data_IF_512082903353
#
_entry.id   IF_512082903353
#
_cell.length_a   1.000
_cell.length_b   1.000
_cell.length_c   1.000
_cell.angle_alpha   90.00
_cell.angle_beta   90.00
_cell.angle_gamma   90.00
#
_symmetry.space_group_name_H-M   'P 1'
#
loop_
_entity.id
_entity.type
_entity.pdbx_description
1 polymer ?
#
# COMPACT_ATOMS: atom_id res chain seq x y z
N UNK A 1 5.83 31.22 -13.51
CA UNK A 1 5.93 31.36 -12.70
C UNK A 1 4.27 30.71 -11.78
N UNK A 2 2.82 31.32 -12.99
CA UNK A 2 1.72 30.72 -12.74
C UNK A 2 1.67 29.76 -12.44
N UNK A 3 2.35 29.00 -14.34
CA UNK A 3 1.93 27.96 -14.27
C UNK A 3 2.51 26.72 -12.76
N UNK A 4 3.35 26.58 -12.54
CA UNK A 4 4.10 26.29 -11.84
C UNK A 4 3.03 26.45 -10.17
N UNK A 5 2.56 27.43 -9.99
CA UNK A 5 1.94 28.02 -8.86
C UNK A 5 0.52 26.77 -8.70
N UNK A 6 -0.36 27.13 -10.24
CA UNK A 6 -1.59 26.59 -10.77
C UNK A 6 -1.53 24.72 -10.34
N UNK A 7 -0.03 24.14 -10.70
CA UNK A 7 0.08 23.05 -10.67
C UNK A 7 0.47 22.27 -9.44
N UNK A 8 0.75 23.12 -8.12
CA UNK A 8 1.34 23.26 -6.97
C UNK A 8 -0.73 23.32 -6.26
N UNK A 9 -0.92 23.89 -6.50
CA UNK A 9 -2.55 23.90 -6.01
C UNK A 9 -3.20 22.89 -6.92
N UNK A 10 -2.73 22.22 -7.71
CA UNK A 10 -3.87 20.89 -7.98
C UNK A 10 -3.60 19.94 -7.22
N UNK A 11 -2.53 19.90 -7.00
CA UNK A 11 -1.77 18.73 -6.15
C UNK A 11 -2.06 18.54 -4.93
N UNK A 12 -2.05 19.74 -3.81
CA UNK A 12 -3.11 19.95 -2.69
C UNK A 12 -4.64 19.76 -2.85
N UNK A 13 -4.98 20.38 -3.57
CA UNK A 13 -6.65 20.08 -3.41
C UNK A 13 -6.85 18.28 -4.10
N UNK A 14 -6.13 17.58 -4.30
CA UNK A 14 -6.23 16.36 -4.70
C UNK A 14 -5.82 15.40 -3.46
N UNK A 15 -5.37 16.10 -2.74
CA UNK A 15 -5.17 15.08 -0.98
C UNK A 15 -7.05 14.92 -0.29
N UNK A 16 -7.93 15.77 -0.52
CA UNK A 16 -8.31 15.53 0.15
C UNK A 16 -9.83 14.58 0.24
N UNK A 17 -10.11 13.63 -0.49
CA UNK A 17 -10.83 12.37 -0.59
C UNK A 17 -10.78 11.69 0.41
N UNK A 18 -11.21 12.14 1.41
CA UNK A 18 -11.02 10.72 2.64
C UNK A 18 -12.95 10.10 2.31
N UNK A 19 -12.43 8.95 1.13
CA UNK A 19 -13.45 7.73 0.52
C UNK A 19 -13.46 6.64 2.07
N UNK A 20 -14.40 6.17 2.95
CA UNK A 20 -14.02 5.13 3.76
C UNK A 20 -14.14 3.78 3.20
N UNK A 21 -12.76 4.07 2.27
CA UNK A 21 -12.39 2.62 1.92
C UNK A 21 -11.68 1.86 2.53
N UNK A 22 -11.38 0.73 2.60
CA UNK A 22 -10.73 -0.16 2.86
C UNK A 22 -9.47 -0.67 2.51
N UNK A 23 -7.99 -0.41 2.63
CA UNK A 23 -7.11 -0.50 2.10
C UNK A 23 -6.37 -1.71 1.93
N UNK A 24 -6.31 -2.54 0.72
CA UNK A 24 -5.74 -3.86 0.86
C UNK A 24 -3.89 -2.96 0.44
N UNK A 25 -3.42 -3.84 1.55
CA UNK A 25 -2.25 -4.01 2.16
C UNK A 25 -0.97 -4.70 0.92
N UNK A 26 -0.57 -4.38 0.04
CA UNK A 26 -0.07 -5.39 -1.31
C UNK A 26 1.38 -5.12 -1.14
N UNK A 27 2.34 -4.50 0.04
CA UNK A 27 3.70 -4.12 0.47
C UNK A 27 4.29 -5.25 0.52
N UNK A 28 5.30 -5.92 -0.60
CA UNK A 28 6.03 -6.77 -0.30
C UNK A 28 5.35 -8.40 -0.51
N UNK A 29 6.02 -9.18 -1.25
CA UNK A 29 5.34 -10.61 -1.97
C UNK A 29 5.87 -11.05 -0.81
N UNK A 30 7.16 -11.20 -0.01
CA UNK A 30 7.07 -12.18 1.05
C UNK A 30 6.34 -12.01 2.34
N UNK A 31 6.06 -10.80 2.31
CA UNK A 31 4.74 -10.09 3.47
C UNK A 31 3.36 -10.91 3.44
N UNK A 32 3.17 -10.32 2.10
CA UNK A 32 2.50 -10.96 1.30
C UNK A 32 1.83 -12.61 1.55
N UNK A 33 3.31 -13.65 1.65
CA UNK A 33 3.14 -14.60 1.35
C UNK A 33 3.27 -14.96 2.99
N UNK A 34 3.46 -14.83 3.98
CA UNK A 34 3.81 -14.55 5.47
C UNK A 34 2.62 -14.23 5.83
N UNK A 35 1.43 -13.76 5.28
CA UNK A 35 0.41 -13.15 6.13
C UNK A 35 0.48 -11.67 7.17
N UNK A 36 1.48 -10.84 6.60
CA UNK A 36 1.45 -9.34 6.86
C UNK A 36 2.70 -9.95 8.32
N UNK A 37 2.96 -10.63 8.35
CA UNK A 37 4.05 -10.43 9.74
C UNK A 37 5.51 -9.42 9.41
N UNK A 38 5.45 -8.85 8.78
CA UNK A 38 6.43 -7.91 8.28
C UNK A 38 6.98 -6.90 9.31
N UNK A 39 6.52 -6.79 10.13
CA UNK A 39 6.83 -6.00 11.85
C UNK A 39 8.02 -7.27 12.14
N UNK A 40 7.55 -7.62 12.49
CA UNK A 40 8.88 -9.08 13.26
C UNK A 40 9.91 -9.56 12.38
N UNK A 41 9.60 -10.00 10.89
CA UNK A 41 10.22 -10.79 10.24
C UNK A 41 11.19 -9.82 9.41
N UNK A 42 12.53 -9.43 9.80
CA UNK A 42 13.03 -8.67 8.55
C UNK A 42 13.92 -9.91 7.60
N UNK A 43 13.90 -9.69 6.55
CA UNK A 43 14.30 -10.60 5.52
C UNK A 43 14.42 -9.86 3.69
N UNK A 44 13.65 -8.61 4.08
CA UNK A 44 13.97 -7.78 2.67
C UNK A 44 13.78 -6.65 2.85
N UNK A 45 14.14 -5.64 1.74
CA UNK A 45 13.94 -4.42 1.68
C UNK A 45 12.51 -3.83 2.07
N UNK A 46 11.34 -4.48 1.59
CA UNK A 46 9.84 -4.53 2.35
C UNK A 46 10.16 -3.94 3.50
N UNK A 47 10.87 -4.36 4.59
CA UNK A 47 10.30 -4.36 5.63
C UNK A 47 10.54 -2.52 6.08
N UNK A 48 10.90 -2.01 5.06
CA UNK A 48 10.89 -0.17 5.74
C UNK A 48 9.76 -0.05 5.08
N UNK A 49 8.72 -0.44 4.64
CA UNK A 49 7.59 0.17 4.93
C UNK A 49 6.42 -0.53 6.02
N UNK A 50 7.14 -1.60 6.49
CA UNK A 50 6.28 -2.48 7.70
C UNK A 50 6.79 -2.07 9.38
N UNK A 51 8.44 -1.78 9.24
CA UNK A 51 9.27 -1.08 10.42
C UNK A 51 10.37 -1.02 9.60
N UNK A 52 10.80 0.60 9.54
CA UNK A 52 11.96 1.05 8.88
C UNK A 52 12.99 0.78 10.15
N UNK A 53 12.62 0.76 11.41
CA UNK A 53 13.75 0.34 12.75
C UNK A 53 14.42 -1.00 12.01
N UNK A 54 13.44 -2.12 11.48
CA UNK A 54 13.98 -3.37 11.10
C UNK A 54 15.21 -3.11 9.85
N UNK A 55 15.26 -2.14 8.87
CA UNK A 55 16.17 -2.12 8.17
C UNK A 55 17.42 -2.69 8.90
N UNK A 56 17.93 -1.54 10.19
CA UNK A 56 19.30 -2.39 10.68
C UNK A 56 19.79 -3.51 10.74
N UNK A 57 19.06 -4.43 10.68
CA UNK A 57 18.89 -5.96 10.79
C UNK A 57 18.83 -6.24 9.52
N UNK A 58 19.17 -5.70 8.42
CA UNK A 58 19.19 -6.26 7.17
C UNK A 58 20.56 -6.63 6.88
N UNK A 59 20.99 -7.83 7.06
CA UNK A 59 22.40 -8.58 6.12
C UNK A 59 23.20 -8.01 5.18
N UNK A 60 22.40 -7.59 4.26
CA UNK A 60 23.13 -6.92 3.18
C UNK A 60 23.02 -5.00 2.89
N UNK A 61 23.90 -4.26 2.47
CA UNK A 61 24.25 -3.18 2.59
C UNK A 61 23.18 -2.33 1.93
N UNK A 62 22.97 -3.44 0.52
CA UNK A 62 22.09 -2.69 -0.65
C UNK A 62 21.11 -3.78 -0.66
N UNK A 63 20.23 -3.45 -0.83
CA UNK A 63 18.49 -4.24 -0.71
C UNK A 63 17.93 -3.79 -1.84
N UNK A 64 17.46 -4.37 -2.92
CA UNK A 64 16.13 -3.43 -3.92
C UNK A 64 15.05 -4.70 -4.22
N UNK A 65 13.90 -4.59 -4.22
CA UNK A 65 13.21 -5.35 -4.31
C UNK A 65 11.96 -4.91 -5.23
N UNK A 66 11.40 -5.33 -6.13
CA UNK A 66 10.54 -5.26 -7.10
C UNK A 66 9.42 -6.23 -7.45
N UNK A 67 8.54 -5.90 -7.69
CA UNK A 67 7.16 -6.73 -7.36
C UNK A 67 5.95 -6.14 -8.05
N UNK A 68 5.02 -7.11 -8.45
CA UNK A 68 3.53 -6.75 -9.03
C UNK A 68 2.63 -7.33 -8.47
N UNK A 69 1.59 -6.68 -8.18
CA UNK A 69 0.09 -7.40 -7.80
C UNK A 69 -0.88 -7.09 -8.57
N UNK A 70 -1.65 -8.18 -8.77
CA UNK A 70 -3.05 -7.89 -9.01
C UNK A 70 -4.15 -8.50 -8.64
N UNK A 71 -5.13 -7.30 -8.60
CA UNK A 71 -6.47 -7.56 -7.61
C UNK A 71 -7.43 -7.75 -8.60
N UNK A 72 -8.29 -8.90 -7.67
CA UNK A 72 -9.93 -8.96 -8.76
C UNK A 72 -11.09 -8.98 -7.83
N UNK A 73 -11.84 -8.47 -7.92
CA UNK A 73 -13.27 -7.88 -6.91
C UNK A 73 -14.41 -8.55 -7.66
N UNK A 74 -15.16 -9.07 -6.65
CA UNK A 74 -16.33 -9.67 -7.00
C UNK A 74 -17.10 -9.67 -5.73
N UNK A 75 -17.89 -8.16 -6.27
CA UNK A 75 -19.27 -7.99 -5.47
C UNK A 75 -20.57 -7.96 -5.75
N UNK A 76 -21.45 -8.66 -4.88
CA UNK A 76 -22.81 -8.67 -5.33
C UNK A 76 -23.50 -8.04 -4.61
N UNK A 77 -24.43 -7.29 -4.89
CA UNK A 77 -25.32 -6.20 -4.10
C UNK A 77 -26.98 -7.28 -4.11
N UNK A 78 -27.05 -7.22 -2.90
CA UNK A 78 -29.04 -7.86 -2.61
C UNK A 78 -29.65 -6.50 -1.53
N UNK A 79 -30.37 -6.58 -2.29
CA UNK A 79 -31.89 -5.57 -1.78
C UNK A 79 -32.52 -7.10 -0.33
N UNK A 80 -32.24 -6.56 0.28
CA UNK A 80 -33.22 -6.78 1.60
C UNK A 80 -34.70 -6.82 1.89
N UNK A 81 -35.13 -5.85 0.87
CA UNK A 81 -36.33 -5.75 0.87
C UNK A 81 -37.64 -5.88 -0.50
N UNK A 82 -36.47 -6.15 -1.45
CA UNK A 82 -37.44 -6.72 -2.79
C UNK A 82 -36.70 -7.83 -2.83
N UNK A 83 -35.62 -8.91 -2.50
CA UNK A 83 -34.81 -9.85 -2.41
C UNK A 83 -34.14 -10.28 -3.93
N UNK A 84 -33.79 -9.07 -4.92
CA UNK A 84 -33.02 -9.50 -5.41
C UNK A 84 -31.41 -8.67 -5.70
#
# INVERSE_FOLDING_TARGET
>A
MRKLLSLTLLALASSSAFAGGYRVSLQGQKQLAMGHTGVAVVNSAEVLFFNPAGMSYLKDRFNISVGSNKITKKTKFQNEMYNW
#
